data_IF_326987564553
#
_entry.id   IF_326987564553
#
_cell.length_a   1.000
_cell.length_b   1.000
_cell.length_c   1.000
_cell.angle_alpha   90.00
_cell.angle_beta   90.00
_cell.angle_gamma   90.00
#
_symmetry.space_group_name_H-M   'P 1'
#
loop_
_entity.id
_entity.type
_entity.pdbx_description
1 polymer ?
#
# COMPACT_ATOMS: atom_id res chain seq x y z
N UNK A 1 -8.08 5.12 -4.19
CA UNK A 1 -6.29 5.07 -3.55
C UNK A 1 -5.40 6.72 -3.86
N UNK A 2 -5.67 7.29 -3.14
CA UNK A 2 -4.61 8.50 -3.29
C UNK A 2 -3.17 7.96 -3.55
N UNK A 3 -2.93 8.78 -4.92
CA UNK A 3 -1.61 8.08 -6.13
C UNK A 3 -0.80 7.35 -5.56
N UNK A 4 -0.31 6.43 -6.51
CA UNK A 4 0.83 5.10 -6.04
C UNK A 4 1.84 6.05 -5.46
N UNK A 5 2.19 6.22 -3.78
CA UNK A 5 3.33 6.57 -2.84
C UNK A 5 4.40 5.98 -2.87
N UNK A 6 5.44 6.02 -4.08
CA UNK A 6 6.49 5.82 -4.32
C UNK A 6 7.50 5.45 -2.72
N UNK A 7 8.04 4.39 -2.94
CA UNK A 7 8.76 4.11 -1.60
C UNK A 7 9.15 5.19 -0.98
N UNK A 8 10.14 5.94 -1.49
CA UNK A 8 10.07 7.04 -0.61
C UNK A 8 9.47 8.07 0.53
N UNK A 9 8.17 7.73 0.09
CA UNK A 9 6.93 8.33 0.66
C UNK A 9 6.79 7.69 2.06
N UNK A 10 6.74 6.35 2.12
CA UNK A 10 6.41 5.15 2.92
C UNK A 10 7.84 5.08 3.30
N UNK A 11 9.16 5.22 2.86
CA UNK A 11 10.09 5.47 3.92
C UNK A 11 10.28 6.41 5.08
N UNK A 12 9.86 8.12 4.38
CA UNK A 12 9.76 9.24 5.23
C UNK A 12 8.35 9.13 5.83
N UNK A 13 7.66 8.69 6.20
CA UNK A 13 6.45 8.26 7.11
C UNK A 13 6.24 7.82 7.75
N UNK A 14 7.48 6.25 7.52
CA UNK A 14 7.83 5.35 8.45
C UNK A 14 8.77 6.04 9.75
N UNK A 15 9.78 6.77 9.12
CA UNK A 15 10.30 7.48 9.86
C UNK A 15 9.77 8.41 11.01
N UNK A 16 8.79 9.24 10.53
CA UNK A 16 7.83 9.92 11.17
C UNK A 16 7.12 9.17 12.72
N UNK A 17 6.81 8.32 12.01
CA UNK A 17 5.97 7.35 12.80
C UNK A 17 6.38 6.63 14.29
N UNK A 18 7.48 6.49 13.72
CA UNK A 18 8.51 5.88 14.28
C UNK A 18 8.95 6.68 15.27
N UNK A 19 9.26 8.05 15.38
CA UNK A 19 9.45 9.08 15.99
C UNK A 19 8.40 9.31 17.00
N UNK A 20 7.07 9.27 16.01
CA UNK A 20 6.00 9.72 17.46
C UNK A 20 5.68 8.14 17.99
N UNK A 21 5.83 7.24 17.72
CA UNK A 21 5.20 5.94 18.48
C UNK A 21 6.40 6.42 19.83
N UNK A 22 7.82 6.68 19.22
CA UNK A 22 9.08 6.74 20.55
C UNK A 22 8.54 7.54 21.58
N UNK A 23 8.38 8.92 20.96
CA UNK A 23 7.82 10.16 22.04
C UNK A 23 6.65 10.35 22.78
N UNK A 24 5.39 9.44 22.22
CA UNK A 24 4.46 8.71 22.89
C UNK A 24 4.72 7.45 23.30
N UNK A 25 5.53 6.54 24.02
CA UNK A 25 5.58 5.51 24.22
C UNK A 25 4.80 4.68 23.74
N UNK A 26 4.37 4.36 22.54
CA UNK A 26 2.96 3.19 22.22
C UNK A 26 3.82 2.57 20.45
N UNK A 27 3.53 1.55 20.41
CA UNK A 27 4.08 0.55 19.60
C UNK A 27 3.57 1.08 18.01
N UNK A 28 4.85 0.78 17.36
CA UNK A 28 3.54 1.10 15.80
C UNK A 28 4.01 -0.31 15.00
N UNK A 29 2.70 -0.93 14.31
CA UNK A 29 2.69 -2.20 13.49
C UNK A 29 2.86 -2.03 12.37
N UNK A 30 3.69 -2.41 11.45
CA UNK A 30 3.49 -2.68 9.76
C UNK A 30 2.93 -3.95 9.26
N UNK A 31 1.82 -4.08 8.05
CA UNK A 31 1.37 -4.91 7.12
C UNK A 31 1.83 -4.62 6.40
N UNK A 32 2.09 -5.72 5.64
CA UNK A 32 2.99 -5.82 3.97
C UNK A 32 1.21 -6.63 3.66
N UNK A 33 1.36 -6.44 2.61
CA UNK A 33 -0.18 -7.74 2.22
C UNK A 33 0.46 -7.84 0.46
N UNK A 34 0.52 -8.75 -0.12
CA UNK A 34 0.13 -9.19 -1.50
C UNK A 34 -0.80 -9.86 -2.13
N UNK A 35 -0.87 -9.41 -2.94
CA UNK A 35 -1.67 -10.16 -4.02
C UNK A 35 -1.65 -11.23 -4.76
N UNK A 36 -2.54 -12.24 -4.36
CA UNK A 36 -1.85 -14.12 -4.63
C UNK A 36 -2.30 -13.89 -5.99
N UNK A 37 -0.91 -14.57 -6.83
CA UNK A 37 -1.12 -15.19 -8.52
C UNK A 37 -1.54 -13.63 -8.86
N UNK A 38 -1.46 -12.39 -8.53
CA UNK A 38 -1.44 -11.46 -9.66
C UNK A 38 -0.63 -11.18 -11.16
N UNK A 39 0.18 -11.91 -11.35
CA UNK A 39 0.83 -12.13 -12.42
C UNK A 39 -0.21 -12.80 -12.93
N UNK A 40 -0.15 -13.82 -12.92
CA UNK A 40 -1.23 -14.92 -13.46
C UNK A 40 -2.35 -14.41 -13.97
N UNK A 41 -3.06 -13.65 -13.26
CA UNK A 41 -4.43 -12.95 -13.62
C UNK A 41 -3.90 -11.67 -14.62
N UNK A 42 -2.90 -10.89 -14.17
CA UNK A 42 -2.67 -9.73 -15.79
C UNK A 42 -2.16 -10.75 -16.97
N UNK A 43 -1.65 -11.92 -16.86
CA UNK A 43 -0.99 -12.12 -18.16
C UNK A 43 -2.67 -12.90 -18.54
N UNK A 44 -3.80 -13.27 -17.87
CA UNK A 44 -4.48 -13.61 -18.56
C UNK A 44 -5.71 -12.17 -19.17
N UNK A 45 -5.74 -11.70 -18.27
CA UNK A 45 -7.04 -10.44 -18.63
C UNK A 45 -6.35 -9.43 -18.61
N UNK A 46 -5.12 -9.08 -18.95
CA UNK A 46 -4.34 -7.62 -19.18
C UNK A 46 -4.04 -7.04 -17.95
N UNK A 47 -3.31 -6.05 -18.10
CA UNK A 47 -2.54 -4.80 -17.27
C UNK A 47 -3.87 -3.89 -17.00
N UNK A 48 -4.53 -3.74 -17.53
CA UNK A 48 -6.01 -2.20 -17.32
C UNK A 48 -6.84 -3.18 -16.45
N UNK A 49 -7.25 -4.29 -16.46
CA UNK A 49 -8.02 -5.50 -15.42
C UNK A 49 -7.18 -5.09 -14.00
N UNK A 50 -5.90 -5.63 -14.15
CA UNK A 50 -4.92 -5.56 -13.57
C UNK A 50 -5.06 -4.39 -12.52
N UNK A 51 -4.92 -3.18 -12.94
CA UNK A 51 -5.10 -2.00 -12.72
C UNK A 51 -6.68 -1.33 -11.81
N UNK A 52 -7.70 -2.05 -12.60
CA UNK A 52 -8.84 -2.19 -11.95
C UNK A 52 -8.75 -2.71 -10.83
N UNK A 53 -8.44 -4.14 -10.47
CA UNK A 53 -8.47 -5.04 -9.38
C UNK A 53 -7.26 -4.43 -8.06
N UNK A 54 -6.15 -3.25 -8.44
CA UNK A 54 -5.28 -2.85 -7.76
C UNK A 54 -6.42 -1.41 -6.75
N UNK A 55 -6.80 -1.23 -7.91
CA UNK A 55 -7.92 0.38 -7.46
C UNK A 55 -9.01 0.04 -6.44
N UNK A 56 -9.67 -1.06 -6.48
CA UNK A 56 -10.65 -1.14 -5.79
C UNK A 56 -10.25 -2.28 -4.48
N UNK A 57 -8.76 -3.11 -4.51
CA UNK A 57 -8.83 -3.49 -3.25
C UNK A 57 -7.93 -1.88 -2.29
N UNK A 58 -7.53 -1.13 -2.87
CA UNK A 58 -7.16 0.40 -2.23
C UNK A 58 -8.05 0.77 -1.81
N UNK A 59 -9.28 0.78 -2.09
CA UNK A 59 -10.59 1.29 -2.04
C UNK A 59 -11.10 0.68 -1.04
N UNK A 60 -11.34 -0.78 -1.20
CA UNK A 60 -11.56 -1.50 0.18
C UNK A 60 -10.81 -1.31 1.42
N UNK A 61 -9.64 -1.47 1.19
CA UNK A 61 -8.34 -1.66 1.86
C UNK A 61 -8.43 -0.26 3.36
N UNK A 62 -8.92 0.96 2.60
CA UNK A 62 -9.17 2.40 2.88
C UNK A 62 -10.49 2.45 3.65
N UNK A 63 -11.76 1.60 3.22
CA UNK A 63 -12.53 2.05 4.58
C UNK A 63 -12.08 1.34 6.20
N UNK A 64 -11.00 -0.36 6.05
CA UNK A 64 -10.81 -0.35 7.14
C UNK A 64 -9.91 0.39 8.21
N UNK A 65 -8.68 0.77 7.56
CA UNK A 65 -8.26 1.51 8.41
C UNK A 65 -8.65 2.89 9.06
N UNK A 66 -7.72 3.09 10.25
CA UNK A 66 -8.74 3.77 11.08
C UNK A 66 -7.82 5.55 10.57
N UNK A 67 -8.39 6.99 11.21
CA UNK A 67 -7.85 7.72 10.82
C UNK A 67 -6.28 7.88 11.98
N UNK A 68 -5.32 7.79 10.86
CA UNK A 68 -4.59 8.01 11.19
C UNK A 68 -3.16 7.17 10.90
N UNK A 69 -4.29 6.32 10.78
CA UNK A 69 -3.26 4.72 9.83
C UNK A 69 -2.29 5.10 8.49
N UNK A 70 -1.61 4.76 7.65
CA UNK A 70 -0.89 4.89 6.55
C UNK A 70 -0.97 3.79 5.47
N UNK A 71 -1.85 3.58 4.62
CA UNK A 71 -2.44 2.55 3.47
C UNK A 71 -1.32 3.17 2.41
N UNK A 72 -0.32 2.58 1.78
CA UNK A 72 0.18 2.86 0.47
C UNK A 72 0.83 1.76 -0.52
N UNK A 73 0.99 1.61 -1.58
CA UNK A 73 1.05 0.80 -2.56
C UNK A 73 3.11 0.52 -2.68
N UNK A 74 3.04 -0.91 -1.95
CA UNK A 74 4.58 -0.58 -1.77
C UNK A 74 5.23 -1.48 -3.55
N UNK A 75 4.92 -1.80 -4.21
CA UNK A 75 5.31 -2.64 -4.96
C UNK A 75 4.71 -1.82 -6.79
N UNK A 76 5.61 -2.15 -7.40
CA UNK A 76 4.97 -1.35 -8.98
C UNK A 76 6.43 -0.73 -9.77
N UNK A 77 7.20 -1.07 -10.16
CA UNK A 77 7.83 -1.24 -11.37
C UNK A 77 6.87 -2.19 -12.46
N UNK A 78 5.67 -1.31 -13.09
CA UNK A 78 5.08 -1.99 -14.24
C UNK A 78 6.77 -1.81 -15.60
N UNK A 79 7.21 -3.27 -15.34
CA UNK A 79 7.89 -3.54 -16.43
C UNK A 79 6.37 -3.32 -17.81
N UNK A 80 6.60 -2.32 -18.59
CA UNK A 80 6.28 -2.45 -20.23
C UNK A 80 7.05 -3.96 -20.59
#
# INVERSE_FOLDING_TARGET
>A
MRRALYRRYLDESLERELSNATRKNRSLGVIMLDVDRFKQFNDMFGHDAGDTVLRELGDYLARFIRRGDLACRYGGKSSR
#
